data_IF_531685597001
#
_entry.id   IF_531685597001
#
_cell.length_a   1.000
_cell.length_b   1.000
_cell.length_c   1.000
_cell.angle_alpha   90.00
_cell.angle_beta   90.00
_cell.angle_gamma   90.00
#
_symmetry.space_group_name_H-M   'P 1'
#
loop_
_entity.id
_entity.type
_entity.pdbx_description
1 polymer ?
#
# COMPACT_ATOMS: atom_id res chain seq x y z
N UNK A 1 -32.84 -13.23 23.63
CA UNK A 1 -30.93 -12.43 23.49
C UNK A 1 -29.96 -13.15 23.42
N UNK A 2 -29.93 -14.68 24.12
CA UNK A 2 -28.95 -15.54 24.30
C UNK A 2 -28.55 -16.61 23.34
N UNK A 3 -29.49 -16.60 22.26
CA UNK A 3 -28.96 -17.12 20.64
C UNK A 3 -28.25 -16.62 20.14
N UNK A 4 -28.41 -15.38 19.71
CA UNK A 4 -27.73 -14.67 18.72
C UNK A 4 -26.15 -14.50 19.73
N UNK A 5 -25.56 -14.62 21.25
CA UNK A 5 -24.30 -14.40 21.52
C UNK A 5 -23.76 -15.94 21.76
N UNK A 6 -24.57 -17.31 21.16
CA UNK A 6 -23.94 -18.58 21.38
C UNK A 6 -23.52 -18.89 19.37
N UNK A 7 -24.17 -17.92 18.86
CA UNK A 7 -23.78 -18.13 17.28
C UNK A 7 -22.55 -17.60 16.89
N UNK A 8 -22.16 -16.29 18.06
CA UNK A 8 -20.83 -15.57 17.57
C UNK A 8 -19.63 -16.44 18.43
N UNK A 9 -19.72 -17.09 19.52
CA UNK A 9 -19.12 -17.94 20.30
C UNK A 9 -18.40 -19.49 19.33
N UNK A 10 -19.65 -20.31 18.82
CA UNK A 10 -19.19 -21.14 17.60
C UNK A 10 -18.28 -20.41 16.22
N UNK A 11 -18.35 -19.31 16.25
CA UNK A 11 -17.88 -19.01 14.62
C UNK A 11 -16.19 -18.81 15.00
N UNK A 12 -15.93 -18.28 16.97
CA UNK A 12 -14.61 -17.65 16.69
C UNK A 12 -13.76 -19.38 17.32
N UNK A 13 -14.48 -20.36 17.34
CA UNK A 13 -13.98 -21.80 17.80
C UNK A 13 -13.57 -22.75 16.58
N UNK A 14 -13.53 -22.21 15.36
CA UNK A 14 -13.88 -23.44 14.14
C UNK A 14 -12.35 -22.25 12.89
N UNK A 15 -12.23 -21.28 13.86
CA UNK A 15 -10.72 -20.53 13.20
C UNK A 15 -9.92 -21.49 13.71
N UNK A 16 -9.55 -22.65 13.61
CA UNK A 16 -8.67 -23.72 14.20
C UNK A 16 -7.87 -23.83 13.12
N UNK A 17 -6.34 -22.94 13.44
CA UNK A 17 -5.28 -23.10 12.94
C UNK A 17 -4.52 -23.24 11.45
N UNK A 18 -4.86 -22.45 11.17
CA UNK A 18 -4.15 -21.25 9.63
C UNK A 18 -3.63 -21.06 10.44
N UNK A 19 -1.81 -21.71 10.54
CA UNK A 19 -0.59 -20.66 10.51
C UNK A 19 -0.68 -19.76 9.43
N UNK A 20 -1.01 -18.39 10.18
CA UNK A 20 -0.66 -17.40 8.67
C UNK A 20 0.99 -17.50 9.03
N UNK A 21 1.45 -18.06 7.54
CA UNK A 21 2.85 -18.21 7.20
C UNK A 21 3.88 -17.23 7.98
N UNK A 22 4.75 -16.95 8.96
CA UNK A 22 5.95 -16.31 9.31
C UNK A 22 6.54 -15.50 8.45
N UNK A 23 6.39 -16.14 7.06
CA UNK A 23 7.24 -15.78 5.86
C UNK A 23 6.34 -14.27 5.62
N UNK A 24 5.06 -14.39 5.66
CA UNK A 24 4.54 -12.89 5.24
C UNK A 24 4.69 -11.87 6.22
N UNK A 25 4.64 -12.41 7.56
CA UNK A 25 5.17 -11.14 8.57
C UNK A 25 6.49 -10.82 8.57
N UNK A 26 7.21 -11.39 8.03
CA UNK A 26 8.84 -10.77 7.95
C UNK A 26 9.16 -10.18 6.79
N UNK A 27 8.66 -10.02 5.64
CA UNK A 27 8.64 -8.73 4.46
C UNK A 27 8.20 -7.89 4.83
N UNK A 28 7.08 -7.34 5.84
CA UNK A 28 6.69 -5.86 6.00
C UNK A 28 6.65 -5.46 7.41
N UNK A 29 7.80 -6.37 8.41
CA UNK A 29 7.95 -6.42 9.78
C UNK A 29 9.66 -5.89 10.03
N UNK A 30 10.21 -5.92 8.99
CA UNK A 30 11.79 -6.00 9.00
C UNK A 30 12.16 -6.99 9.89
N UNK A 31 11.76 -8.56 10.15
CA UNK A 31 12.15 -9.77 10.50
C UNK A 31 12.73 -10.32 9.26
N UNK A 32 14.06 -10.59 9.31
CA UNK A 32 14.52 -11.44 8.68
C UNK A 32 13.80 -12.17 7.64
N UNK A 33 14.72 -12.17 6.56
CA UNK A 33 14.34 -12.59 5.06
C UNK A 33 14.68 -14.21 4.97
N UNK A 34 15.23 -15.29 6.00
CA UNK A 34 15.29 -16.45 6.08
C UNK A 34 14.35 -17.17 5.73
N UNK A 35 13.00 -16.78 6.16
CA UNK A 35 11.38 -18.00 5.56
C UNK A 35 11.40 -17.84 4.45
N UNK A 36 11.57 -17.11 3.02
CA UNK A 36 11.12 -17.23 1.90
C UNK A 36 11.95 -18.42 1.27
N UNK A 37 12.90 -18.98 1.55
CA UNK A 37 13.45 -20.02 1.32
C UNK A 37 13.27 -21.39 0.91
N UNK A 38 12.39 -21.59 1.65
CA UNK A 38 11.55 -23.21 1.67
C UNK A 38 10.29 -23.43 0.90
N UNK A 39 9.62 -22.49 0.61
CA UNK A 39 8.49 -22.52 -0.76
C UNK A 39 8.96 -23.38 -2.14
N UNK A 40 8.46 -24.44 -2.53
CA UNK A 40 8.90 -24.80 -3.64
C UNK A 40 8.56 -23.82 -5.09
N UNK A 41 9.58 -23.02 -5.66
CA UNK A 41 9.78 -22.39 -6.61
C UNK A 41 8.42 -22.57 -7.68
N UNK A 42 7.25 -21.74 -7.53
CA UNK A 42 6.07 -22.40 -8.68
C UNK A 42 6.25 -21.24 -9.32
N UNK A 43 7.05 -21.43 -10.73
CA UNK A 43 7.25 -20.73 -11.91
C UNK A 43 6.12 -19.53 -11.42
N UNK A 44 7.12 -18.25 -11.49
CA UNK A 44 6.57 -17.06 -11.48
C UNK A 44 5.60 -16.85 -13.05
N UNK A 45 3.92 -16.68 -12.76
CA UNK A 45 3.43 -15.98 -13.88
C UNK A 45 4.38 -14.78 -14.44
N UNK A 46 4.47 -14.60 -15.76
CA UNK A 46 4.56 -13.65 -16.53
C UNK A 46 3.72 -12.08 -15.80
N UNK A 47 2.21 -12.58 -15.72
CA UNK A 47 1.37 -11.89 -15.29
C UNK A 47 1.67 -10.77 -13.65
N UNK A 48 1.90 -11.78 -13.20
CA UNK A 48 2.27 -11.45 -11.60
C UNK A 48 2.99 -10.72 -11.81
N UNK A 49 4.30 -10.98 -12.29
CA UNK A 49 5.49 -9.91 -12.58
C UNK A 49 4.94 -8.48 -13.14
N UNK A 50 4.30 -9.00 -14.07
CA UNK A 50 3.85 -7.26 -14.68
C UNK A 50 2.69 -6.39 -13.90
N UNK A 51 1.86 -7.40 -13.25
CA UNK A 51 1.04 -6.73 -12.50
C UNK A 51 2.04 -5.94 -11.17
N UNK A 52 3.14 -6.90 -10.35
CA UNK A 52 3.73 -6.32 -9.23
C UNK A 52 4.91 -4.94 -9.58
N UNK A 53 5.20 -4.98 -11.04
CA UNK A 53 5.53 -3.59 -11.91
C UNK A 53 4.77 -2.71 -12.01
N UNK A 54 3.70 -2.85 -11.79
CA UNK A 54 2.39 -1.25 -12.65
C UNK A 54 2.46 -1.04 -10.74
N UNK A 55 2.24 -1.96 -9.63
CA UNK A 55 2.62 -1.49 -8.24
C UNK A 55 3.96 -0.89 -7.73
N UNK A 56 4.83 -1.32 -8.27
CA UNK A 56 5.83 -0.90 -7.59
C UNK A 56 6.12 0.68 -8.53
N UNK A 57 5.59 0.83 -9.67
CA UNK A 57 5.72 2.37 -10.42
C UNK A 57 5.04 3.17 -9.74
N UNK A 58 3.44 2.49 -8.73
CA UNK A 58 2.82 3.42 -8.04
C UNK A 58 3.38 4.53 -6.39
N UNK A 59 4.49 2.90 -6.40
CA UNK A 59 5.44 3.44 -4.83
C UNK A 59 6.14 4.57 -4.94
N UNK A 60 6.79 4.20 -6.30
CA UNK A 60 7.63 5.58 -7.01
C UNK A 60 7.45 6.74 -7.12
N UNK A 61 5.56 6.70 -7.30
CA UNK A 61 5.07 7.71 -7.99
C UNK A 61 4.70 8.18 -6.00
N UNK A 62 3.90 7.65 -5.66
CA UNK A 62 3.95 7.98 -4.14
C UNK A 62 4.90 8.62 -3.26
N UNK A 63 6.70 7.92 -3.23
CA UNK A 63 7.66 8.56 -2.26
C UNK A 63 7.80 9.77 -2.96
N UNK A 64 7.81 9.61 -4.32
CA UNK A 64 7.57 10.96 -5.32
C UNK A 64 7.07 12.15 -4.94
N UNK A 65 5.84 11.54 -4.70
CA UNK A 65 5.14 13.09 -4.23
C UNK A 65 5.40 13.26 -2.81
N UNK A 66 5.58 12.52 -1.56
CA UNK A 66 5.88 12.88 -0.36
C UNK A 66 7.09 13.44 -0.25
N UNK A 67 7.85 13.27 -1.07
CA UNK A 67 9.35 14.30 -1.11
C UNK A 67 9.36 15.08 -1.93
N UNK A 68 7.84 15.55 -2.61
CA UNK A 68 8.08 16.65 -3.20
C UNK A 68 7.15 17.62 -1.99
N UNK A 69 5.87 17.01 -1.41
CA UNK A 69 4.99 17.48 -0.45
C UNK A 69 5.83 17.93 0.69
N UNK A 70 6.91 16.98 1.46
CA UNK A 70 7.48 17.26 2.61
C UNK A 70 8.96 18.67 1.99
N UNK A 71 9.39 18.84 1.12
CA UNK A 71 10.35 20.05 0.41
C UNK A 71 9.84 21.02 0.02
N UNK A 72 8.16 20.74 0.26
CA UNK A 72 7.54 22.36 -0.52
C UNK A 72 7.68 23.38 0.65
N UNK A 73 7.72 23.39 1.75
CA UNK A 73 7.51 23.99 3.05
C UNK A 73 6.03 24.86 3.12
N UNK A 74 5.63 24.42 2.67
CA UNK A 74 3.65 24.20 2.86
C UNK A 74 3.25 23.87 4.26
N UNK A 75 3.95 22.90 5.06
CA UNK A 75 3.20 21.87 5.77
C UNK A 75 3.48 22.35 7.01
N UNK A 76 2.81 22.00 7.79
CA UNK A 76 2.92 22.54 9.32
C UNK A 76 3.55 21.26 9.79
N UNK A 77 4.35 21.71 10.95
CA UNK A 77 5.29 20.18 11.71
C UNK A 77 4.56 18.86 11.99
N UNK A 78 3.17 18.93 12.64
CA UNK A 78 2.55 17.43 12.68
C UNK A 78 2.23 16.65 11.25
N UNK A 79 2.05 17.73 10.27
CA UNK A 79 1.87 17.46 8.67
C UNK A 79 3.13 16.59 8.53
N UNK A 80 3.74 17.71 8.16
CA UNK A 80 5.12 17.02 7.86
C UNK A 80 5.61 15.74 8.07
N UNK A 81 5.59 15.52 9.65
CA UNK A 81 5.91 14.33 10.34
C UNK A 81 4.77 13.53 9.75
N UNK A 82 3.85 13.54 9.80
CA UNK A 82 3.22 12.31 9.15
C UNK A 82 3.42 12.10 8.09
N UNK A 83 3.81 13.05 7.27
CA UNK A 83 3.93 12.99 5.57
C UNK A 83 5.68 12.25 5.69
N UNK A 84 6.60 12.18 6.22
CA UNK A 84 8.03 11.67 6.45
C UNK A 84 7.45 10.34 7.11
N UNK A 85 6.67 9.99 7.71
CA UNK A 85 6.30 8.17 8.08
C UNK A 85 5.65 7.99 7.27
N UNK A 86 4.72 7.94 6.47
CA UNK A 86 3.65 7.43 5.49
C UNK A 86 4.95 7.32 4.22
N UNK A 87 5.84 8.29 3.71
CA UNK A 87 7.02 8.02 2.66
C UNK A 87 8.15 6.86 3.45
N UNK A 88 8.08 6.58 4.85
CA UNK A 88 8.55 5.95 5.47
C UNK A 88 8.05 4.34 4.99
N UNK A 89 6.78 4.96 4.88
CA UNK A 89 6.02 3.00 4.82
C UNK A 89 5.87 2.77 3.48
N UNK A 90 5.66 3.90 2.47
CA UNK A 90 5.70 3.72 0.79
C UNK A 90 7.14 3.28 0.43
N UNK A 91 8.61 3.67 0.83
CA UNK A 91 9.65 2.75 1.03
C UNK A 91 9.49 1.29 1.35
N UNK A 92 9.49 0.89 2.40
CA UNK A 92 9.16 -0.40 2.75
C UNK A 92 8.21 -1.15 1.92
N UNK A 93 7.09 -0.83 1.16
CA UNK A 93 6.22 -1.42 0.27
C UNK A 93 7.01 -1.85 -1.16
N UNK A 94 8.03 -0.14 -1.80
CA UNK A 94 8.71 -0.62 -3.15
C UNK A 94 9.57 -1.37 -2.51
N UNK A 95 10.21 -1.86 -1.24
CA UNK A 95 11.56 -2.42 -1.01
C UNK A 95 10.93 -3.62 -1.16
N UNK A 96 9.70 -4.60 -1.00
CA UNK A 96 9.21 -5.53 -0.73
C UNK A 96 8.97 -5.98 -2.10
N UNK A 97 7.96 -5.03 -2.94
CA UNK A 97 7.80 -5.64 -4.41
C UNK A 97 8.92 -5.39 -5.73
N UNK A 98 10.04 -5.27 -5.24
CA UNK A 98 11.41 -5.25 -5.53
C UNK A 98 11.64 -6.29 -5.21
N UNK A 99 12.12 -7.02 -4.15
CA UNK A 99 12.10 -8.20 -3.51
C UNK A 99 11.41 -9.30 -4.15
N UNK A 100 9.87 -8.61 -4.20
CA UNK A 100 9.34 -9.87 -5.01
C UNK A 100 9.13 -9.84 -6.50
N UNK A 101 9.57 -9.41 -6.82
CA UNK A 101 9.85 -9.01 -8.33
C UNK A 101 11.28 -9.93 -8.52
N UNK A 102 12.11 -9.66 -8.16
CA UNK A 102 13.56 -10.23 -8.26
C UNK A 102 13.42 -11.63 -7.83
N UNK A 103 12.89 -12.24 -7.09
CA UNK A 103 12.49 -13.32 -6.30
C UNK A 103 12.12 -14.72 -7.51
N UNK A 104 11.20 -13.78 -8.49
CA UNK A 104 10.20 -14.45 -9.50
C UNK A 104 10.87 -13.90 -10.88
N UNK A 105 12.36 -14.12 -10.20
CA UNK A 105 12.73 -13.60 -11.77
C UNK A 105 12.79 -12.73 -12.43
N UNK A 106 11.78 -11.43 -12.13
CA UNK A 106 11.56 -10.45 -13.25
C UNK A 106 12.44 -9.54 -13.49
N UNK A 107 12.14 -8.10 -13.75
CA UNK A 107 13.23 -7.00 -13.73
C UNK A 107 12.20 -5.99 -13.15
N UNK A 108 12.62 -5.31 -12.07
CA UNK A 108 11.87 -4.56 -11.25
C UNK A 108 11.92 -2.71 -12.07
N UNK A 109 10.80 -2.43 -12.33
CA UNK A 109 11.00 -1.11 -13.00
C UNK A 109 11.52 0.05 -12.10
N UNK A 110 12.08 0.87 -12.88
CA UNK A 110 13.32 1.73 -12.04
C UNK A 110 11.99 3.42 -11.78
N UNK A 111 12.78 4.22 -10.80
CA UNK A 111 11.48 5.56 -10.60
C UNK A 111 12.25 6.24 -11.47
N UNK A 112 11.15 6.99 -11.79
CA UNK A 112 11.75 8.37 -12.80
C UNK A 112 11.90 9.48 -11.64
N UNK A 113 12.57 10.66 -12.28
CA UNK A 113 13.22 11.71 -11.31
C UNK A 113 12.08 12.54 -10.63
N UNK A 114 11.93 13.16 -9.22
CA UNK A 114 10.71 13.59 -8.47
C UNK A 114 10.67 15.09 -9.32
N UNK A 115 11.16 15.26 -10.25
CA UNK A 115 10.83 16.60 -11.62
C UNK A 115 9.93 16.20 -12.59
N UNK A 116 9.73 14.69 -13.23
CA UNK A 116 9.09 14.03 -13.69
C UNK A 116 7.98 13.84 -13.21
N UNK A 117 8.02 13.18 -12.07
CA UNK A 117 6.68 13.31 -11.24
C UNK A 117 5.85 14.55 -11.02
N UNK A 118 6.86 15.48 -10.44
CA UNK A 118 6.01 16.41 -10.31
C UNK A 118 5.34 17.19 -11.61
N UNK A 119 6.02 17.13 -12.42
CA UNK A 119 4.67 16.88 -14.08
C UNK A 119 3.90 16.39 -14.01
N UNK A 120 4.26 15.19 -14.15
CA UNK A 120 2.53 14.12 -14.21
C UNK A 120 1.78 14.43 -13.54
N UNK A 121 1.96 14.72 -11.89
CA UNK A 121 1.17 15.24 -10.83
C UNK A 121 0.64 16.23 -11.11
N UNK A 122 1.16 17.27 -12.07
CA UNK A 122 0.85 18.82 -12.08
C UNK A 122 0.62 19.40 -11.21
N UNK A 123 2.04 19.43 -10.25
CA UNK A 123 2.03 20.10 -8.98
C UNK A 123 2.24 21.17 -8.97
N UNK A 124 2.95 21.99 -9.70
CA UNK A 124 2.88 22.98 -10.13
C UNK A 124 1.94 23.89 -10.54
N UNK A 125 0.67 23.19 -11.15
CA UNK A 125 -0.44 24.30 -11.08
C UNK A 125 -1.39 23.93 -10.12
N UNK A 126 -1.41 23.05 -9.39
CA UNK A 126 -2.74 22.40 -8.37
C UNK A 126 -2.35 22.76 -7.09
N UNK A 127 -0.76 22.75 -6.82
CA UNK A 127 -0.16 22.71 -5.07
C UNK A 127 0.29 24.16 -4.64
N UNK A 128 -0.47 24.90 -4.13
CA UNK A 128 -0.12 26.20 -3.06
C UNK A 128 -0.53 26.09 -1.93
N UNK A 129 -1.23 25.42 -1.05
CA UNK A 129 -1.48 25.02 -0.18
C UNK A 129 -0.92 23.99 0.88
N UNK A 130 -1.06 23.85 2.27
CA UNK A 130 -1.18 22.75 3.02
C UNK A 130 -2.40 22.17 2.34
N UNK A 131 -3.49 22.19 2.26
CA UNK A 131 -4.90 21.54 1.83
C UNK A 131 -4.72 20.72 0.75
N UNK A 132 -3.98 21.75 -0.52
CA UNK A 132 -3.66 21.14 -2.16
C UNK A 132 -3.03 19.74 -1.88
N UNK A 133 -1.40 19.90 -1.07
CA UNK A 133 -0.86 19.10 -0.52
C UNK A 133 -1.70 17.60 0.04
N UNK A 134 -2.16 17.95 1.27
CA UNK A 134 -2.73 16.96 1.70
C UNK A 134 -4.10 16.14 0.65
N UNK A 135 -4.73 16.90 -0.40
CA UNK A 135 -5.67 16.35 -1.42
C UNK A 135 -4.77 15.52 -2.39
N UNK A 136 -3.88 16.08 -2.83
CA UNK A 136 -2.60 15.34 -3.57
C UNK A 136 -2.69 14.20 -3.17
N UNK A 137 -1.91 13.81 -1.47
CA UNK A 137 -1.64 12.79 -1.52
C UNK A 137 -2.75 11.84 -1.23
N UNK A 138 -3.95 12.45 -0.40
CA UNK A 138 -5.43 11.95 -0.42
C UNK A 138 -5.97 10.92 -1.73
N UNK A 139 -6.14 11.58 -2.86
CA UNK A 139 -6.35 10.99 -3.68
C UNK A 139 -5.22 9.94 -4.49
N UNK A 140 -4.16 9.97 -4.27
CA UNK A 140 -2.70 8.92 -4.97
C UNK A 140 -3.31 7.64 -3.88
N UNK A 141 -3.38 8.13 -2.37
CA UNK A 141 -3.48 6.86 -1.40
C UNK A 141 -4.99 6.09 -1.78
N UNK A 142 -5.90 6.42 -2.40
CA UNK A 142 -7.29 6.45 -2.83
C UNK A 142 -6.72 5.48 -3.31
N UNK A 143 -6.37 6.15 -5.13
CA UNK A 143 -5.80 5.21 -5.76
C UNK A 143 -4.91 4.23 -6.11
N UNK A 144 -4.14 4.30 -5.00
CA UNK A 144 -3.40 2.93 -4.49
C UNK A 144 -4.01 1.62 -3.92
N UNK A 145 -4.94 2.41 -2.77
CA UNK A 145 -5.89 1.13 -2.07
C UNK A 145 -6.75 0.28 -3.34
N UNK A 146 -7.19 1.49 -4.05
CA UNK A 146 -7.82 0.12 -4.82
C UNK A 146 -7.15 -0.68 -5.87
N UNK A 147 -6.18 -0.30 -6.76
CA UNK A 147 -5.19 -0.54 -7.46
C UNK A 147 -4.93 -1.99 -6.72
N UNK A 148 -4.54 -1.87 -5.75
CA UNK A 148 -3.80 -3.27 -4.82
C UNK A 148 -5.26 -4.03 -4.40
N UNK A 149 -6.58 -3.72 -4.20
CA UNK A 149 -7.77 -4.39 -4.06
C UNK A 149 -8.39 -4.97 -5.79
N UNK A 150 -8.22 -3.95 -6.70
CA UNK A 150 -8.67 -4.31 -7.79
C UNK A 150 -8.02 -5.54 -8.60
N UNK A 151 -6.56 -5.47 -8.54
CA UNK A 151 -5.60 -6.61 -8.86
C UNK A 151 -5.50 -8.31 -8.41
N UNK A 152 -6.00 -7.81 -6.80
CA UNK A 152 -5.86 -9.45 -6.30
C UNK A 152 -6.59 -10.61 -6.82
N UNK A 153 -7.96 -10.53 -7.88
CA UNK A 153 -8.25 -11.41 -8.29
C UNK A 153 -7.01 -12.01 -9.65
N UNK A 154 -6.44 -11.35 -9.97
CA UNK A 154 -5.73 -11.48 -10.69
C UNK A 154 -4.40 -12.04 -10.91
N UNK A 155 -3.62 -12.20 -9.65
CA UNK A 155 -2.35 -13.05 -9.15
C UNK A 155 -2.72 -14.58 -9.19
N UNK A 156 -1.89 -15.21 -9.89
CA UNK A 156 -2.21 -16.20 -9.70
C UNK A 156 -1.48 -17.46 -8.10
N UNK A 157 -1.27 -16.60 -7.53
CA UNK A 157 -0.40 -16.81 -6.24
C UNK A 157 -1.17 -16.25 -5.03
N UNK A 158 -1.50 -17.24 -3.70
CA UNK A 158 -1.97 -16.53 -2.34
C UNK A 158 -1.06 -15.81 -1.84
N UNK A 159 -0.06 -15.66 -1.67
CA UNK A 159 0.88 -14.99 -1.51
C UNK A 159 1.13 -13.72 -1.70
N UNK A 160 1.19 -13.61 -3.08
CA UNK A 160 0.94 -12.43 -3.55
C UNK A 160 -0.14 -11.87 -3.22
N UNK A 161 -1.63 -12.44 -3.45
CA UNK A 161 -2.71 -11.90 -3.13
C UNK A 161 -3.10 -11.50 -1.77
N UNK A 162 -1.70 -11.76 -0.62
CA UNK A 162 -2.11 -11.70 0.99
C UNK A 162 -1.54 -10.41 1.23
N UNK A 163 -0.33 -10.07 -0.04
CA UNK A 163 0.86 -8.81 -0.10
C UNK A 163 -0.23 -7.76 -0.38
N UNK A 164 -0.81 -7.92 -1.72
CA UNK A 164 -1.85 -6.96 -1.89
C UNK A 164 -2.72 -6.66 -1.37
N UNK A 165 -3.24 -7.41 -0.18
CA UNK A 165 -4.77 -7.09 0.60
C UNK A 165 -3.89 -6.00 1.84
N UNK A 166 -2.94 -6.20 2.50
CA UNK A 166 -2.09 -5.66 2.82
C UNK A 166 -1.98 -4.40 2.70
N UNK A 167 -0.98 -4.30 1.55
CA UNK A 167 -0.67 -3.07 0.76
C UNK A 167 -1.93 -2.28 1.28
N UNK A 168 -3.14 -2.68 0.70
CA UNK A 168 -4.19 -2.23 0.03
C UNK A 168 -5.22 -1.35 1.41
N UNK A 169 -4.70 -2.13 2.67
CA UNK A 169 -5.18 -1.97 4.12
C UNK A 169 -4.44 -0.29 4.50
N UNK A 170 -3.02 -1.02 4.05
CA UNK A 170 -1.83 0.67 4.52
C UNK A 170 -2.52 1.85 3.96
N UNK A 171 -2.60 1.67 2.41
CA UNK A 171 -2.86 2.95 1.76
C UNK A 171 -4.45 3.59 2.15
N UNK A 172 -5.28 2.36 2.63
CA UNK A 172 -6.17 2.66 2.93
C UNK A 172 -6.21 3.48 4.53
N UNK A 173 -5.29 2.77 5.06
CA UNK A 173 -5.23 3.81 6.30
C UNK A 173 -4.37 4.99 6.32
N UNK A 174 -3.26 5.33 5.72
CA UNK A 174 -2.84 6.44 5.01
C UNK A 174 -4.42 7.75 4.68
N UNK A 175 -4.93 6.79 3.69
CA UNK A 175 -6.12 7.91 3.29
C UNK A 175 -7.16 8.57 4.16
N UNK A 176 -7.54 7.77 5.57
CA UNK A 176 -8.14 7.76 6.77
C UNK A 176 -7.93 8.96 7.15
N UNK A 177 -6.30 8.80 7.65
CA UNK A 177 -5.55 9.57 8.43
C UNK A 177 -5.68 11.02 7.76
N UNK A 178 -4.89 11.27 5.92
CA UNK A 178 -5.47 12.50 5.78
C UNK A 178 -7.04 13.02 5.85
N UNK A 179 -7.79 12.11 5.29
CA UNK A 179 -9.28 12.42 5.31
C UNK A 179 -9.27 13.11 6.47
N UNK A 180 -8.83 12.68 7.98
CA UNK A 180 -9.27 13.07 8.96
C UNK A 180 -8.69 14.37 9.31
N UNK A 181 -7.16 14.63 8.76
CA UNK A 181 -6.47 15.74 9.10
C UNK A 181 -6.88 17.24 7.74
N UNK A 182 -8.02 16.47 7.02
CA UNK A 182 -9.10 17.50 6.18
C UNK A 182 -9.80 18.10 6.51
N UNK A 183 -10.37 17.23 7.91
CA UNK A 183 -11.45 17.56 8.41
C UNK A 183 -12.67 17.05 7.57
N UNK A 184 -12.43 15.81 7.10
CA UNK A 184 -13.44 15.12 6.29
C UNK A 184 -13.86 14.17 7.10
N UNK A 185 -15.89 14.02 6.99
CA UNK A 185 -15.81 12.77 7.86
C UNK A 185 -16.23 11.20 7.11
N UNK A 186 -16.00 10.66 7.43
CA UNK A 186 -16.15 9.06 7.13
C UNK A 186 -17.20 8.89 6.28
N UNK A 187 -16.62 8.14 5.25
CA UNK A 187 -18.16 8.12 3.68
C UNK A 187 -19.56 7.42 4.35
N UNK A 188 -20.50 8.02 4.05
CA UNK A 188 -21.39 7.23 4.49
C UNK A 188 -22.13 5.89 4.02
N UNK A 189 -21.42 5.81 2.97
CA UNK A 189 -21.85 4.53 2.28
C UNK A 189 -20.30 3.45 2.39
N UNK A 190 -20.52 2.15 2.49
CA UNK A 190 -19.71 1.70 2.58
C UNK A 190 -18.91 0.94 1.63
N UNK A 191 -18.06 -0.06 1.64
CA UNK A 191 -17.42 -0.46 0.24
C UNK A 191 -16.60 0.42 -0.58
N UNK A 192 -15.99 1.44 -0.37
CA UNK A 192 -15.36 2.28 -0.99
C UNK A 192 -13.98 2.80 -1.90
N UNK A 193 -13.92 1.34 -1.55
CA UNK A 193 -12.33 0.97 -2.27
C UNK A 193 -12.73 -0.53 -3.19
N UNK A 194 -12.23 -0.53 -4.10
CA UNK A 194 -12.41 -1.62 -4.98
C UNK A 194 -12.33 -1.21 -6.50
#
# INVERSE_FOLDING_TARGET
>A
MDQIIASRRSMLGTVGGTMLSAAAIGVLGGVSTSAFAQGKKKSASKGDVDILNVALGLEHEAIAAYSIGAGSGLLAKPVLDAAVLFQGHHKGHRDALIKAITDMGGKPVMAKTDAEYAKELNVAATVKTQTDVLKLAQRLEKGAANAYIGVIPSFSNNDLRQISARLAADEATHWATLSFVLGESPPAAPLIFG
#
